data_IF_023842246978
#
_entry.id   IF_023842246978
#
_cell.length_a   1.000
_cell.length_b   1.000
_cell.length_c   1.000
_cell.angle_alpha   90.00
_cell.angle_beta   90.00
_cell.angle_gamma   90.00
#
_symmetry.space_group_name_H-M   'P 1'
#
loop_
_entity.id
_entity.type
_entity.pdbx_description
1 polymer ?
#
# COMPACT_ATOMS: atom_id res chain seq x y z
N UNK A 1 8.27 4.26 36.91
CA UNK A 1 8.49 4.05 35.36
C UNK A 1 8.53 2.79 35.27
N UNK A 2 7.20 2.21 34.35
CA UNK A 2 7.20 0.75 34.18
C UNK A 2 7.67 0.69 32.42
N UNK A 3 8.60 -0.05 32.03
CA UNK A 3 8.53 -0.37 30.96
C UNK A 3 7.72 -1.74 30.81
N UNK A 4 6.59 -1.69 29.48
CA UNK A 4 5.98 -3.18 29.08
C UNK A 4 6.86 -3.49 27.99
N UNK A 5 7.37 -5.16 28.50
CA UNK A 5 7.93 -5.84 27.57
C UNK A 5 7.06 -6.55 27.02
N UNK A 6 6.82 -6.24 25.59
CA UNK A 6 6.07 -7.55 24.57
C UNK A 6 6.72 -8.60 24.79
N UNK A 7 6.01 -9.58 25.01
CA UNK A 7 6.70 -10.85 24.50
C UNK A 7 6.31 -11.33 23.00
N UNK A 8 7.65 -11.77 22.18
CA UNK A 8 7.03 -11.73 21.28
C UNK A 8 7.34 -13.87 21.18
N UNK A 9 6.47 -14.38 21.29
CA UNK A 9 6.16 -15.89 21.11
C UNK A 9 6.74 -16.39 19.84
N UNK A 10 7.55 -16.80 19.87
CA UNK A 10 8.57 -17.89 19.09
C UNK A 10 7.77 -19.01 18.54
N UNK A 11 7.57 -19.08 17.23
CA UNK A 11 6.84 -20.24 16.54
C UNK A 11 8.57 -21.38 16.02
N UNK A 12 9.09 -22.25 16.72
CA UNK A 12 9.80 -23.13 15.96
C UNK A 12 8.94 -24.00 14.93
N UNK A 13 9.76 -24.01 13.41
CA UNK A 13 9.30 -25.08 12.39
C UNK A 13 10.87 -25.25 12.30
N UNK A 14 11.68 -26.57 12.40
CA UNK A 14 11.15 -28.25 12.18
C UNK A 14 11.77 -28.10 10.77
N UNK A 15 12.95 -28.23 10.90
CA UNK A 15 14.30 -28.72 9.84
C UNK A 15 13.72 -30.55 9.11
N UNK A 16 13.24 -30.13 8.07
CA UNK A 16 13.50 -32.03 7.30
C UNK A 16 14.13 -32.04 5.99
N UNK A 17 15.48 -32.37 6.33
CA UNK A 17 16.08 -32.55 4.71
C UNK A 17 15.41 -33.28 3.91
N UNK A 18 15.87 -33.00 2.76
CA UNK A 18 15.92 -34.07 0.96
C UNK A 18 16.67 -33.71 0.37
N UNK A 19 17.36 -34.18 0.50
CA UNK A 19 18.59 -33.92 -1.18
C UNK A 19 18.13 -35.18 -2.37
N UNK A 20 18.12 -34.79 -2.97
CA UNK A 20 18.04 -35.32 -4.45
C UNK A 20 18.61 -34.31 -5.55
N UNK A 21 19.93 -35.18 -6.45
CA UNK A 21 20.41 -34.04 -7.24
C UNK A 21 19.86 -34.49 -8.60
N UNK A 22 20.37 -33.99 -9.48
CA UNK A 22 20.87 -34.11 -11.33
C UNK A 22 19.14 -33.16 -12.07
N UNK A 23 19.72 -33.17 -13.55
CA UNK A 23 20.60 -32.44 -13.89
C UNK A 23 19.94 -30.84 -14.45
N UNK A 24 20.59 -29.93 -14.51
CA UNK A 24 19.60 -28.59 -15.50
C UNK A 24 19.82 -28.47 -16.60
N UNK A 25 19.28 -28.93 -17.68
CA UNK A 25 19.40 -28.56 -19.28
C UNK A 25 19.32 -27.36 -19.07
N UNK A 26 20.66 -26.46 -19.47
CA UNK A 26 20.86 -24.72 -20.02
C UNK A 26 19.74 -24.32 -21.44
N UNK A 27 19.17 -23.64 -21.39
CA UNK A 27 18.26 -23.05 -22.51
C UNK A 27 19.04 -21.77 -22.22
N UNK A 28 20.05 -21.37 -22.97
CA UNK A 28 20.19 -19.85 -23.20
C UNK A 28 18.71 -19.04 -24.18
N UNK A 29 18.48 -17.91 -23.14
CA UNK A 29 17.68 -16.52 -23.73
C UNK A 29 19.18 -15.68 -24.59
N UNK A 30 18.97 -15.32 -25.77
CA UNK A 30 19.54 -14.41 -26.46
C UNK A 30 20.09 -13.01 -25.73
N UNK A 31 21.20 -13.00 -25.13
CA UNK A 31 21.09 -11.48 -24.96
C UNK A 31 21.76 -10.29 -26.22
N UNK A 32 20.77 -10.05 -26.12
CA UNK A 32 21.09 -8.98 -27.50
C UNK A 32 21.62 -7.70 -27.06
N UNK A 33 22.97 -7.60 -27.88
CA UNK A 33 23.97 -6.99 -27.88
C UNK A 33 23.09 -5.49 -28.10
N UNK A 34 23.27 -4.42 -26.84
CA UNK A 34 23.28 -3.39 -26.91
C UNK A 34 24.66 -1.97 -27.80
N UNK A 35 24.26 -2.07 -29.12
CA UNK A 35 25.11 -0.93 -29.35
C UNK A 35 24.96 0.16 -29.50
N UNK A 36 25.73 1.64 -29.21
CA UNK A 36 25.54 2.50 -28.29
C UNK A 36 24.88 3.48 -28.86
N UNK A 37 23.69 4.16 -28.79
CA UNK A 37 23.19 5.15 -29.38
C UNK A 37 22.91 6.14 -27.97
N UNK A 38 22.50 7.02 -28.32
CA UNK A 38 22.61 8.73 -27.96
C UNK A 38 22.03 8.80 -26.55
N UNK A 39 22.92 9.65 -25.36
CA UNK A 39 22.48 9.29 -24.56
C UNK A 39 21.01 9.69 -24.09
N UNK A 40 20.67 10.86 -24.79
CA UNK A 40 19.49 11.47 -25.12
C UNK A 40 18.47 10.92 -25.43
N UNK A 41 18.52 10.08 -26.57
CA UNK A 41 17.24 8.56 -27.17
C UNK A 41 17.43 8.04 -25.86
N UNK A 42 18.58 7.71 -25.30
CA UNK A 42 18.16 6.47 -24.19
C UNK A 42 17.45 7.24 -22.99
N UNK A 43 17.50 8.51 -22.60
CA UNK A 43 16.48 9.22 -21.48
C UNK A 43 15.33 9.13 -22.20
N UNK A 44 14.84 9.83 -23.30
CA UNK A 44 13.98 10.15 -23.97
C UNK A 44 12.52 8.63 -24.16
N UNK A 45 13.57 7.44 -24.41
CA UNK A 45 12.88 6.05 -23.88
C UNK A 45 12.46 5.41 -22.61
N UNK A 46 13.53 6.10 -21.68
CA UNK A 46 13.72 5.73 -20.36
C UNK A 46 12.33 6.36 -19.77
N UNK A 47 12.15 7.73 -20.22
CA UNK A 47 10.90 8.45 -19.64
C UNK A 47 9.57 8.09 -20.30
N UNK A 48 9.43 7.93 -21.64
CA UNK A 48 8.60 7.25 -22.24
C UNK A 48 8.08 5.64 -21.93
N UNK A 49 9.24 5.19 -21.42
CA UNK A 49 8.66 3.90 -20.10
C UNK A 49 8.15 3.87 -19.17
N UNK A 50 8.81 4.94 -18.15
CA UNK A 50 7.99 5.47 -17.30
C UNK A 50 6.60 6.02 -17.01
N UNK A 51 6.22 6.97 -18.20
CA UNK A 51 5.28 6.94 -18.48
C UNK A 51 4.18 6.71 -19.29
N UNK A 52 4.37 5.39 -19.62
CA UNK A 52 3.45 4.55 -20.48
C UNK A 52 2.17 4.02 -19.53
N UNK A 53 3.10 3.63 -18.33
CA UNK A 53 1.76 2.72 -17.34
C UNK A 53 0.99 3.15 -16.51
N UNK A 54 0.46 4.61 -16.25
CA UNK A 54 -0.54 5.62 -15.76
C UNK A 54 -1.19 6.11 -16.86
N UNK A 55 -0.37 6.42 -18.33
CA UNK A 55 -1.30 6.34 -19.21
C UNK A 55 -1.64 5.78 -19.92
N UNK A 56 -1.62 4.12 -20.08
CA UNK A 56 -2.25 3.11 -20.89
C UNK A 56 -4.16 3.22 -20.22
N UNK A 57 -4.44 3.98 -19.07
CA UNK A 57 -5.71 4.32 -18.68
C UNK A 57 -5.54 5.65 -18.77
N UNK A 58 -6.75 6.32 -19.31
CA UNK A 58 -6.65 7.57 -19.77
C UNK A 58 -7.12 8.21 -18.45
N UNK A 59 -6.02 8.24 -16.93
CA UNK A 59 -6.40 8.11 -15.70
C UNK A 59 -5.39 9.65 -15.41
N UNK A 60 -6.83 11.02 -15.90
CA UNK A 60 -6.37 12.47 -15.17
C UNK A 60 -6.57 12.93 -13.81
N UNK A 61 -5.54 12.93 -13.41
CA UNK A 61 -5.68 13.13 -11.68
C UNK A 61 -6.67 14.31 -11.56
N UNK A 62 -7.52 14.73 -10.46
CA UNK A 62 -8.08 15.58 -9.88
C UNK A 62 -7.51 16.67 -9.80
N UNK A 63 -7.58 17.89 -9.54
CA UNK A 63 -7.40 19.48 -9.59
C UNK A 63 -7.20 19.53 -7.92
N UNK A 64 -5.77 20.35 -7.63
CA UNK A 64 -5.82 20.41 -6.17
C UNK A 64 -6.87 20.93 -5.43
N UNK A 65 -8.10 20.67 -4.44
CA UNK A 65 -9.33 21.60 -3.89
C UNK A 65 -8.62 22.72 -3.24
N UNK A 66 -7.32 22.35 -3.01
CA UNK A 66 -6.71 23.59 -1.92
C UNK A 66 -7.57 23.95 -0.75
N UNK A 67 -8.10 24.65 -0.22
CA UNK A 67 -8.77 25.29 0.89
C UNK A 67 -10.15 25.26 0.70
N UNK A 68 -10.71 24.94 -0.28
CA UNK A 68 -12.19 24.31 -0.04
C UNK A 68 -12.02 23.31 -0.17
N UNK A 69 -11.26 21.76 -0.28
CA UNK A 69 -11.16 20.63 -0.23
C UNK A 69 -10.78 20.40 1.48
N UNK A 70 -11.04 21.64 2.32
CA UNK A 70 -11.07 21.38 3.84
C UNK A 70 -11.85 21.74 4.07
N UNK A 71 -13.12 22.25 3.43
CA UNK A 71 -14.58 23.42 4.30
C UNK A 71 -15.31 22.31 5.22
N UNK A 72 -15.47 21.25 4.21
CA UNK A 72 -15.89 19.47 4.79
C UNK A 72 -14.99 18.29 5.42
N UNK A 73 -15.82 17.74 6.14
CA UNK A 73 -15.10 16.64 6.72
C UNK A 73 -14.85 15.41 5.54
N UNK A 74 -15.66 15.44 4.40
CA UNK A 74 -15.45 14.72 3.42
C UNK A 74 -14.61 15.07 2.49
N UNK A 75 -14.51 16.33 2.14
CA UNK A 75 -13.95 17.25 1.36
C UNK A 75 -14.31 16.87 -0.15
N UNK A 76 -13.54 16.98 -1.25
CA UNK A 76 -13.88 17.32 -2.67
C UNK A 76 -13.09 15.65 -3.52
N UNK A 77 -14.31 14.65 -3.73
CA UNK A 77 -14.08 13.99 -4.87
C UNK A 77 -14.52 14.07 -5.88
N UNK A 78 -13.90 14.66 -7.34
CA UNK A 78 -14.02 14.75 -8.41
C UNK A 78 -14.42 14.06 -9.11
N UNK A 79 -14.01 12.71 -9.19
CA UNK A 79 -13.92 11.91 -10.13
C UNK A 79 -15.02 10.37 -9.94
N UNK A 80 -15.43 10.70 -8.22
CA UNK A 80 -16.14 9.94 -7.42
C UNK A 80 -15.41 8.43 -7.17
N UNK A 81 -14.17 8.31 -7.11
CA UNK A 81 -13.47 6.98 -7.05
C UNK A 81 -13.37 6.60 -5.76
N UNK A 82 -13.95 7.76 -4.62
CA UNK A 82 -14.04 6.75 -3.05
C UNK A 82 -13.06 7.68 -2.47
N UNK A 83 -11.89 8.56 -3.10
CA UNK A 83 -10.67 9.18 -2.52
C UNK A 83 -10.72 10.55 -2.58
N UNK A 84 -10.56 11.49 -1.67
CA UNK A 84 -10.53 12.77 -1.63
C UNK A 84 -9.16 13.60 -3.08
N UNK A 85 -9.92 14.15 -3.45
CA UNK A 85 -9.06 14.83 -4.21
C UNK A 85 -7.26 14.85 -3.99
N UNK A 86 -7.69 15.84 -2.60
CA UNK A 86 -5.92 16.33 -2.30
C UNK A 86 -5.74 15.15 -1.63
N UNK A 87 -6.06 13.88 -1.36
CA UNK A 87 -5.09 12.60 -0.83
C UNK A 87 -4.53 12.02 -2.04
N UNK A 88 -5.53 11.79 -3.31
CA UNK A 88 -5.60 11.03 -4.45
C UNK A 88 -3.88 11.98 -5.07
N UNK A 89 -3.79 13.08 -5.13
CA UNK A 89 -2.62 13.74 -5.18
C UNK A 89 -1.71 13.36 -4.25
N UNK A 90 -1.80 13.47 -3.51
CA UNK A 90 -0.66 12.67 -2.22
C UNK A 90 -0.05 11.35 -3.15
N UNK A 91 -0.91 10.27 -3.14
CA UNK A 91 -0.67 9.20 -3.38
C UNK A 91 -0.13 8.98 -4.70
N UNK A 92 -0.06 9.37 -5.68
CA UNK A 92 0.80 9.60 -7.03
C UNK A 92 1.90 10.82 -6.53
N UNK A 93 2.45 11.96 -5.85
CA UNK A 93 3.11 12.10 -6.34
C UNK A 93 4.22 11.30 -5.16
N UNK A 94 3.62 10.62 -3.98
CA UNK A 94 4.16 9.45 -3.34
C UNK A 94 4.96 8.70 -3.97
N UNK A 95 4.17 8.00 -4.70
CA UNK A 95 4.42 6.41 -5.66
C UNK A 95 4.82 6.89 -7.31
N UNK A 96 5.12 7.94 -7.57
CA UNK A 96 4.93 7.98 -8.75
C UNK A 96 6.81 7.76 -9.45
N UNK A 97 7.43 8.17 -8.78
CA UNK A 97 8.81 7.99 -8.48
C UNK A 97 9.34 6.56 -8.15
N UNK A 98 8.53 6.02 -7.43
CA UNK A 98 9.11 4.38 -6.68
C UNK A 98 9.26 3.80 -8.22
N UNK A 99 10.46 2.71 -8.23
CA UNK A 99 10.90 1.79 -8.96
C UNK A 99 10.24 0.24 -8.66
N UNK A 100 9.95 0.21 -7.23
CA UNK A 100 9.83 -1.19 -7.39
C UNK A 100 8.17 -1.30 -6.93
N UNK A 101 7.64 -2.04 -7.75
CA UNK A 101 5.92 -2.34 -7.26
C UNK A 101 4.94 -0.61 -7.10
N UNK A 102 5.37 -0.23 -8.35
CA UNK A 102 4.91 1.47 -7.89
C UNK A 102 3.50 0.99 -8.49
N UNK A 103 3.10 0.44 -9.02
CA UNK A 103 1.34 0.16 -9.38
C UNK A 103 0.69 -0.62 -7.80
N UNK A 104 1.51 -1.08 -7.36
CA UNK A 104 1.19 -2.45 -6.22
C UNK A 104 0.84 -1.26 -5.11
N UNK A 105 1.52 -0.28 -4.69
CA UNK A 105 1.83 0.29 -3.77
C UNK A 105 0.96 1.45 -3.91
N UNK A 106 0.82 1.99 -5.28
CA UNK A 106 -0.57 3.23 -5.13
C UNK A 106 -1.90 2.58 -5.17
N UNK A 107 -1.98 1.20 -5.51
CA UNK A 107 -3.36 0.25 -5.07
C UNK A 107 -3.59 0.19 -3.45
N UNK A 108 -2.14 -0.27 -2.93
CA UNK A 108 -2.80 -0.24 -1.56
C UNK A 108 -2.61 0.96 -0.87
N UNK A 109 -1.58 1.75 -1.03
CA UNK A 109 -1.97 3.26 -0.44
C UNK A 109 -3.38 4.06 -1.00
N UNK A 110 -4.01 3.13 -2.39
CA UNK A 110 -5.63 3.94 -2.54
C UNK A 110 -6.87 3.31 -1.64
N UNK A 111 -6.95 2.09 -1.59
CA UNK A 111 -7.39 1.10 -0.59
C UNK A 111 -7.46 1.46 0.46
N UNK A 112 -6.44 1.97 1.40
CA UNK A 112 -6.40 2.87 2.60
C UNK A 112 -6.78 4.00 2.38
N UNK A 113 -6.86 5.00 1.74
CA UNK A 113 -7.68 6.29 1.77
C UNK A 113 -9.13 5.82 1.30
N UNK A 114 -9.80 4.76 0.52
CA UNK A 114 -10.99 4.73 1.01
C UNK A 114 -11.57 4.33 2.72
N UNK A 115 -10.33 3.41 3.07
CA UNK A 115 -10.71 2.75 4.18
C UNK A 115 -10.40 4.06 5.46
N UNK A 116 -9.47 4.72 5.64
CA UNK A 116 -9.76 6.08 6.59
C UNK A 116 -10.64 7.06 5.68
N UNK A 117 -11.36 7.12 4.90
CA UNK A 117 -12.68 8.11 4.61
C UNK A 117 -13.61 7.26 5.35
N UNK A 118 -13.71 5.82 5.36
CA UNK A 118 -14.85 4.92 5.96
C UNK A 118 -14.76 5.19 7.57
N UNK A 119 -13.58 5.73 8.08
CA UNK A 119 -13.52 6.02 9.70
C UNK A 119 -14.17 7.76 9.59
N UNK A 120 -14.25 8.13 8.76
CA UNK A 120 -14.78 9.77 9.25
C UNK A 120 -16.28 9.56 9.21
N UNK A 121 -16.65 8.91 8.00
CA UNK A 121 -18.08 8.52 8.21
C UNK A 121 -18.68 7.30 8.88
N UNK A 122 -18.32 6.80 9.59
CA UNK A 122 -18.72 5.64 10.47
C UNK A 122 -18.23 6.30 12.12
N UNK A 123 -18.10 7.35 12.45
CA UNK A 123 -16.82 7.60 13.63
C UNK A 123 -17.89 7.35 14.50
N UNK A 124 -19.09 7.02 14.81
CA UNK A 124 -20.33 7.03 16.00
C UNK A 124 -20.03 5.32 16.49
N UNK A 125 -20.33 4.36 15.39
CA UNK A 125 -20.93 3.14 15.44
C UNK A 125 -19.80 2.37 14.75
N UNK A 126 -18.73 2.49 14.63
CA UNK A 126 -17.63 1.81 13.60
C UNK A 126 -17.63 0.48 14.21
N UNK A 127 -18.08 0.19 15.76
CA UNK A 127 -18.10 -1.56 15.80
C UNK A 127 -19.27 -2.27 15.38
N UNK A 128 -20.43 -1.43 15.93
CA UNK A 128 -21.51 -2.27 15.57
C UNK A 128 -21.92 -1.99 14.31
N UNK A 129 -21.01 -1.39 13.63
CA UNK A 129 -21.22 -1.46 11.67
C UNK A 129 -20.24 -2.30 11.16
N UNK A 130 -19.59 -2.43 12.06
CA UNK A 130 -17.66 -3.18 11.53
C UNK A 130 -16.88 -2.40 10.48
N UNK A 131 -17.23 -1.26 10.34
CA UNK A 131 -16.32 -0.51 9.74
C UNK A 131 -14.86 -0.54 9.97
N UNK A 132 -14.56 -1.14 10.90
CA UNK A 132 -12.76 -1.62 11.29
C UNK A 132 -12.26 -2.99 10.32
N UNK A 133 -13.68 -3.27 9.56
CA UNK A 133 -13.02 -4.68 8.75
C UNK A 133 -12.80 -4.17 7.45
N UNK A 134 -13.08 -3.10 6.87
CA UNK A 134 -12.18 -1.95 6.00
C UNK A 134 -10.98 -1.90 6.52
N UNK A 135 -10.45 -1.17 7.35
CA UNK A 135 -8.89 -0.96 7.26
C UNK A 135 -8.39 -2.29 7.93
N UNK A 136 -8.65 -3.26 8.37
CA UNK A 136 -8.35 -4.28 8.49
C UNK A 136 -7.87 -5.50 7.01
N UNK A 137 -8.88 -4.90 6.18
CA UNK A 137 -8.61 -5.66 4.87
C UNK A 137 -7.42 -5.15 4.25
N UNK A 138 -7.10 -3.66 4.55
CA UNK A 138 -5.81 -3.11 4.17
C UNK A 138 -4.84 -3.45 4.82
N UNK A 139 -4.40 -3.59 6.02
CA UNK A 139 -3.66 -4.47 6.42
C UNK A 139 -3.63 -5.70 6.07
N UNK A 140 -4.06 -6.54 5.83
CA UNK A 140 -4.27 -8.00 5.34
C UNK A 140 -3.67 -8.12 3.98
N UNK A 141 -3.84 -7.04 3.11
CA UNK A 141 -3.41 -7.02 1.98
C UNK A 141 -2.25 -6.57 2.02
N UNK A 142 -2.06 -5.60 2.38
CA UNK A 142 -0.25 -5.20 2.97
C UNK A 142 0.12 -6.12 3.37
N UNK A 143 0.18 -6.65 4.15
CA UNK A 143 0.97 -8.00 4.77
C UNK A 143 1.25 -8.69 3.91
N UNK A 144 0.08 -9.58 3.02
CA UNK A 144 -0.28 -10.52 1.74
C UNK A 144 1.17 -10.06 1.12
N UNK A 145 1.23 -8.64 0.47
CA UNK A 145 2.23 -8.56 -0.55
C UNK A 145 3.30 -8.11 0.27
N UNK A 146 3.83 -7.73 1.68
CA UNK A 146 5.16 -7.71 1.80
C UNK A 146 5.59 -9.17 2.31
N UNK A 147 4.73 -10.14 2.96
CA UNK A 147 4.89 -11.50 2.96
C UNK A 147 5.56 -12.19 1.53
N UNK A 148 4.86 -11.83 0.59
CA UNK A 148 5.27 -12.53 -0.55
C UNK A 148 6.59 -12.35 -1.05
N UNK A 149 6.83 -10.68 -0.92
CA UNK A 149 8.55 -10.30 -1.48
C UNK A 149 8.96 -10.70 -0.84
N UNK A 150 8.92 -10.75 0.89
CA UNK A 150 9.82 -10.98 1.81
C UNK A 150 10.08 -12.48 1.69
N UNK A 151 9.16 -13.52 0.93
CA UNK A 151 9.62 -14.41 0.58
C UNK A 151 10.20 -14.60 -0.56
N UNK A 152 9.59 -14.00 -1.67
CA UNK A 152 10.48 -14.38 -3.32
C UNK A 152 11.52 -13.97 -2.95
N UNK A 153 12.10 -13.09 -2.32
CA UNK A 153 13.70 -12.03 -2.19
C UNK A 153 14.40 -12.93 -1.11
N UNK A 154 14.09 -14.38 -0.47
CA UNK A 154 14.31 -14.91 0.91
C UNK A 154 15.46 -13.62 1.78
N UNK A 155 14.36 -12.22 2.19
CA UNK A 155 14.96 -11.71 2.89
C UNK A 155 14.46 -11.91 4.17
N UNK A 156 15.73 -11.89 5.34
CA UNK A 156 15.51 -11.80 6.53
C UNK A 156 14.47 -10.99 7.21
N UNK A 157 14.22 -10.99 8.51
CA UNK A 157 13.42 -9.35 9.22
C UNK A 157 14.15 -8.04 9.10
N UNK A 158 14.98 -7.98 9.31
CA UNK A 158 15.88 -6.73 9.24
C UNK A 158 15.86 -6.29 7.82
N UNK A 159 16.12 -7.19 6.92
CA UNK A 159 16.45 -6.93 5.38
C UNK A 159 15.19 -6.52 4.79
N UNK A 160 13.96 -7.28 5.34
CA UNK A 160 12.97 -7.03 5.10
C UNK A 160 12.20 -5.46 5.46
N UNK A 161 12.71 -5.21 7.07
CA UNK A 161 12.28 -4.09 6.96
C UNK A 161 12.57 -2.77 6.68
N UNK A 162 13.97 -3.02 6.88
CA UNK A 162 14.44 -2.29 5.86
C UNK A 162 14.09 -1.67 4.37
N UNK A 163 13.74 -2.71 3.91
CA UNK A 163 13.39 -2.78 2.34
C UNK A 163 12.39 -1.97 2.26
N UNK A 164 10.90 -1.75 3.08
CA UNK A 164 9.67 -1.90 3.20
C UNK A 164 9.46 -0.36 3.98
N UNK A 165 10.54 0.16 5.10
CA UNK A 165 10.16 1.47 5.88
C UNK A 165 9.82 2.59 5.02
N UNK A 166 10.62 2.75 4.15
CA UNK A 166 10.10 4.22 3.10
C UNK A 166 9.23 4.16 2.24
N UNK A 167 8.60 2.41 1.79
CA UNK A 167 7.42 2.22 1.02
C UNK A 167 6.24 2.15 1.69
N UNK A 168 5.94 1.86 2.67
CA UNK A 168 5.11 2.01 3.35
C UNK A 168 3.75 2.74 3.27
N UNK A 169 2.79 2.33 2.98
CA UNK A 169 1.24 3.64 2.70
C UNK A 169 0.65 3.74 4.03
N UNK A 170 1.17 2.64 5.11
CA UNK A 170 0.44 3.19 6.29
C UNK A 170 1.58 4.27 7.20
N UNK A 171 1.63 5.39 6.99
CA UNK A 171 2.88 6.21 7.37
C UNK A 171 1.73 7.33 8.40
N UNK A 172 2.70 7.87 9.10
CA UNK A 172 2.21 9.30 9.90
C UNK A 172 1.88 10.31 8.71
N UNK A 173 2.95 10.66 7.70
CA UNK A 173 2.64 11.18 6.89
C UNK A 173 1.64 11.22 5.88
N UNK A 174 0.88 9.95 5.73
CA UNK A 174 -0.53 10.09 5.03
C UNK A 174 -1.65 10.09 5.88
N UNK A 175 -1.57 9.89 7.58
CA UNK A 175 -2.43 10.11 8.40
C UNK A 175 -2.31 11.64 8.78
N UNK A 176 -1.24 12.66 8.53
CA UNK A 176 -1.25 13.92 8.33
C UNK A 176 -2.17 14.28 7.73
N UNK A 177 -2.17 13.83 6.23
CA UNK A 177 -3.06 14.15 4.54
C UNK A 177 -4.32 13.76 4.93
N UNK A 178 -4.96 12.62 5.48
CA UNK A 178 -6.60 12.20 5.62
C UNK A 178 -6.54 12.97 6.59
N UNK A 179 -6.19 13.75 7.59
CA UNK A 179 -6.51 13.84 9.23
C UNK A 179 -6.21 15.91 9.06
N UNK A 180 -5.88 16.28 7.97
CA UNK A 180 -5.42 17.67 7.97
C UNK A 180 -6.24 18.90 8.58
N UNK A 181 -7.17 18.25 8.99
CA UNK A 181 -8.75 19.19 9.65
C UNK A 181 -8.89 19.01 10.68
N UNK A 182 -9.21 19.96 11.57
CA UNK A 182 -9.67 19.71 13.37
C UNK A 182 -10.66 18.64 12.77
N UNK A 183 -11.49 19.47 12.24
CA UNK A 183 -12.79 18.09 11.98
C UNK A 183 -12.69 17.03 12.11
N UNK A 184 -12.02 16.34 11.18
CA UNK A 184 -11.10 15.24 10.96
C UNK A 184 -10.79 14.52 11.99
N UNK A 185 -9.76 15.13 12.73
CA UNK A 185 -9.04 14.45 13.85
C UNK A 185 -9.96 14.50 14.69
N UNK A 186 -11.33 15.34 15.07
CA UNK A 186 -12.22 14.39 15.95
C UNK A 186 -12.68 14.10 15.77
N UNK A 187 -13.01 13.71 14.44
CA UNK A 187 -14.05 12.45 13.96
C UNK A 187 -13.47 11.19 14.04
N UNK A 188 -11.96 10.94 13.96
CA UNK A 188 -11.87 9.68 13.97
C UNK A 188 -10.92 9.24 15.27
N UNK A 189 -10.77 10.84 16.42
CA UNK A 189 -10.87 10.23 17.76
C UNK A 189 -12.54 9.65 18.08
N UNK A 190 -13.76 9.98 17.71
CA UNK A 190 -14.32 9.25 17.61
C UNK A 190 -14.76 7.79 17.49
N UNK A 191 -13.99 7.91 16.21
CA UNK A 191 -14.05 6.23 15.42
C UNK A 191 -13.45 5.28 16.65
N UNK A 192 -11.81 5.89 17.00
CA UNK A 192 -11.09 5.17 18.09
C UNK A 192 -11.94 4.87 19.14
N UNK A 193 -12.42 6.06 19.59
CA UNK A 193 -13.39 5.32 21.13
C UNK A 193 -14.07 4.40 21.41
N UNK A 194 -14.94 4.31 19.55
CA UNK A 194 -16.31 3.13 19.16
C UNK A 194 -15.60 2.08 19.30
N UNK A 195 -14.40 2.09 18.93
CA UNK A 195 -13.79 0.32 18.94
C UNK A 195 -12.81 0.04 20.19
N UNK A 196 -12.85 1.00 21.09
CA UNK A 196 -11.77 0.93 22.35
C UNK A 196 -12.86 0.20 23.08
N UNK A 197 -12.09 -1.31 23.70
CA UNK A 197 -12.59 -2.02 24.79
C UNK A 197 -12.82 -3.29 24.34
N UNK A 198 -13.62 -3.40 22.85
CA UNK A 198 -14.08 -4.82 21.71
C UNK A 198 -12.83 -5.41 21.46
N UNK A 199 -13.55 -6.88 21.34
CA UNK A 199 -12.63 -7.79 20.58
C UNK A 199 -12.66 -7.94 19.56
N UNK A 200 -11.46 -8.21 18.96
CA UNK A 200 -11.49 -8.59 17.34
C UNK A 200 -11.22 -9.78 16.83
N UNK A 201 -11.74 -10.09 16.09
CA UNK A 201 -11.37 -11.62 15.64
C UNK A 201 -9.90 -11.85 14.81
N UNK A 202 -9.32 -13.25 14.97
CA UNK A 202 -8.29 -13.45 14.02
C UNK A 202 -9.13 -13.34 12.62
N UNK A 203 -7.64 -12.77 12.04
CA UNK A 203 -7.88 -12.82 10.34
C UNK A 203 -6.90 -13.53 9.93
N UNK A 204 -6.60 -13.98 8.51
CA UNK A 204 -5.85 -14.51 7.17
C UNK A 204 -5.35 -12.91 6.45
N UNK A 205 -4.06 -12.98 6.51
CA UNK A 205 -3.45 -11.91 5.12
C UNK A 205 -3.28 -12.68 3.64
N UNK A 206 -4.51 -12.73 3.41
CA UNK A 206 -4.81 -13.52 1.76
C UNK A 206 -4.66 -12.63 0.95
N UNK A 207 -4.72 -12.58 -0.46
CA UNK A 207 -4.57 -11.89 -1.24
C UNK A 207 -6.39 -11.38 -2.01
N UNK A 208 -7.47 -12.05 -1.49
CA UNK A 208 -8.25 -11.48 -1.40
C UNK A 208 -9.12 -10.59 -0.66
N UNK A 209 -8.05 -10.04 0.36
CA UNK A 209 -8.31 -8.68 1.09
C UNK A 209 -8.09 -7.61 0.59
N UNK A 210 -7.14 -7.65 -0.69
CA UNK A 210 -6.92 -6.99 -1.49
C UNK A 210 -7.71 -6.39 -3.12
N UNK A 211 -8.42 -4.98 -2.65
CA UNK A 211 -9.37 -4.57 -3.35
C UNK A 211 -8.98 -4.55 -5.42
N UNK A 212 -7.84 -4.56 -5.89
CA UNK A 212 -6.95 -4.51 -7.11
C UNK A 212 -6.37 -5.43 -6.35
N UNK A 213 -6.54 -6.63 -7.81
CA UNK A 213 -5.84 -8.02 -8.04
C UNK A 213 -4.52 -7.60 -8.02
N UNK A 214 -3.92 -7.52 -7.22
CA UNK A 214 -2.03 -7.30 -7.30
C UNK A 214 -1.75 -8.40 -8.29
N UNK A 215 -1.52 -9.49 -8.46
CA UNK A 215 -0.90 -10.11 -9.44
C UNK A 215 -1.19 -10.09 -10.91
N UNK A 216 -2.74 -9.52 -11.18
CA UNK A 216 -2.38 -8.94 -12.27
C UNK A 216 -2.28 -6.94 -12.91
N UNK A 217 -1.30 -6.55 -11.57
CA UNK A 217 -0.45 -5.50 -12.02
C UNK A 217 1.18 -5.63 -12.75
N UNK A 218 1.07 -7.27 -12.62
CA UNK A 218 2.51 -7.66 -13.44
C UNK A 218 4.08 -7.22 -12.67
N UNK A 219 3.38 -6.97 -11.27
CA UNK A 219 5.02 -6.68 -10.33
C UNK A 219 5.36 -7.55 -9.68
N UNK A 220 4.99 -8.38 -9.13
CA UNK A 220 4.30 -9.59 -8.17
C UNK A 220 4.27 -10.87 -9.42
#
# INVERSE_FOLDING_TARGET
MNKIIFLLSLFLFGCEEHNTNEPTTTQNLPINTIQTTDSNETIEYLESLLDNDMNSLNYTLPPDPADEGKKDIFGIDTNQNGIRDDVEIYIYNKYKNERDFRRILTAIASQYAIAMQKTLIDSKNAYENKSYYVMNDVLDCYFYFKGKITKDRNLTFNESYNYFKNKDPLTVEAEDVFFNTKNRIKEYLKYNRSLSGNIFPSRSQIPEKCETNLNKLGEI
#
